data_IF_104102156595
#
_entry.id   IF_104102156595
#
_cell.length_a   1.000
_cell.length_b   1.000
_cell.length_c   1.000
_cell.angle_alpha   90.00
_cell.angle_beta   90.00
_cell.angle_gamma   90.00
#
_symmetry.space_group_name_H-M   'P 1'
#
loop_
_entity.id
_entity.type
_entity.pdbx_description
1 polymer ?
#
# COMPACT_ATOMS: atom_id res chain seq x y z
N UNK A 1 -18.69 6.52 -23.39
CA UNK A 1 -19.03 5.90 -21.88
C UNK A 1 -18.11 4.85 -21.30
N UNK A 2 -17.87 3.59 -22.41
CA UNK A 2 -17.49 2.33 -21.76
C UNK A 2 -16.05 2.29 -21.05
N UNK A 3 -15.34 3.43 -21.24
CA UNK A 3 -13.92 3.62 -20.25
C UNK A 3 -14.63 3.72 -18.68
N UNK A 4 -15.25 4.94 -18.77
CA UNK A 4 -15.85 5.86 -17.07
C UNK A 4 -16.09 4.19 -16.08
N UNK A 5 -17.00 3.48 -16.74
CA UNK A 5 -17.42 2.58 -16.32
C UNK A 5 -16.68 1.71 -15.68
N UNK A 6 -15.66 1.33 -16.49
CA UNK A 6 -14.51 0.49 -16.50
C UNK A 6 -13.91 0.72 -14.82
N UNK A 7 -13.26 2.13 -15.42
CA UNK A 7 -12.37 2.88 -14.18
C UNK A 7 -13.29 3.03 -12.86
N UNK A 8 -14.42 3.29 -12.83
CA UNK A 8 -15.67 3.17 -11.70
C UNK A 8 -15.79 2.45 -11.27
N UNK A 9 -15.70 1.03 -12.16
CA UNK A 9 -15.97 -0.62 -11.08
C UNK A 9 -14.41 -1.03 -10.45
N UNK A 10 -13.28 -0.67 -11.32
CA UNK A 10 -11.88 -0.79 -10.86
C UNK A 10 -11.73 -0.08 -9.16
N UNK A 11 -12.45 0.69 -9.03
CA UNK A 11 -12.19 1.48 -7.96
C UNK A 11 -13.53 1.31 -7.00
N UNK A 12 -14.28 0.42 -7.31
CA UNK A 12 -15.31 -0.07 -6.30
C UNK A 12 -14.48 -1.17 -5.71
N UNK A 13 -13.95 -1.55 -6.48
CA UNK A 13 -13.49 -3.20 -6.37
C UNK A 13 -12.61 -2.96 -5.41
N UNK A 14 -11.54 -1.79 -5.39
CA UNK A 14 -10.39 -1.72 -4.24
C UNK A 14 -11.11 -1.22 -2.84
N UNK A 15 -12.43 -0.69 -2.90
CA UNK A 15 -13.01 0.03 -1.94
C UNK A 15 -13.50 -1.52 -1.16
N UNK A 16 -14.10 -2.23 -2.13
CA UNK A 16 -15.00 -3.57 -1.75
C UNK A 16 -13.18 -4.69 -0.83
N UNK A 17 -12.30 -4.23 -1.09
CA UNK A 17 -11.41 -5.30 -0.63
C UNK A 17 -11.26 -4.64 1.02
N UNK A 18 -11.43 -3.65 1.76
CA UNK A 18 -10.91 -3.32 2.78
C UNK A 18 -12.57 -3.64 3.46
N UNK A 19 -13.76 -3.68 2.34
CA UNK A 19 -14.99 -3.25 3.50
C UNK A 19 -15.21 -4.63 3.33
N UNK A 20 -14.44 -5.59 2.71
CA UNK A 20 -15.08 -7.03 3.17
C UNK A 20 -13.88 -7.60 4.13
N UNK A 21 -12.86 -7.11 4.21
CA UNK A 21 -12.03 -7.02 5.91
C UNK A 21 -13.15 -6.72 7.16
N UNK A 22 -13.19 -5.30 6.87
CA UNK A 22 -14.43 -5.07 7.94
C UNK A 22 -15.21 -5.92 8.37
N UNK A 23 -16.33 -6.14 7.28
CA UNK A 23 -17.26 -6.80 7.11
C UNK A 23 -17.47 -8.16 8.11
N UNK A 24 -16.29 -8.60 7.76
CA UNK A 24 -15.97 -9.62 8.37
C UNK A 24 -15.50 -9.68 9.34
N UNK A 25 -14.37 -8.76 10.03
CA UNK A 25 -14.27 -8.50 11.64
C UNK A 25 -15.61 -8.36 12.49
N UNK A 26 -16.77 -7.31 11.49
CA UNK A 26 -17.69 -6.92 12.44
C UNK A 26 -19.03 -8.45 12.88
N UNK A 27 -18.77 -9.25 11.81
CA UNK A 27 -19.49 -11.06 11.82
C UNK A 27 -18.70 -11.64 12.70
N UNK A 28 -17.62 -11.82 13.13
CA UNK A 28 -16.93 -12.33 14.39
C UNK A 28 -16.62 -11.78 15.39
N UNK A 29 -16.24 -11.08 15.45
CA UNK A 29 -15.68 -10.15 16.64
C UNK A 29 -16.69 -8.77 17.50
N UNK A 30 -16.53 -8.95 18.92
CA UNK A 30 -17.64 -7.75 19.44
C UNK A 30 -17.67 -6.32 18.73
N UNK A 31 -18.43 -6.28 18.36
CA UNK A 31 -19.23 -4.64 18.26
C UNK A 31 -17.73 -3.20 18.76
N UNK A 32 -17.50 -3.81 19.72
CA UNK A 32 -16.19 -2.67 20.30
C UNK A 32 -15.44 -2.95 19.41
N UNK A 33 -14.99 -4.15 19.68
CA UNK A 33 -13.22 -4.36 18.65
C UNK A 33 -13.24 -4.25 17.10
N UNK A 34 -14.66 -4.19 16.85
CA UNK A 34 -15.00 -3.97 15.21
C UNK A 34 -15.14 -2.21 15.27
N UNK A 35 -15.67 -1.07 16.46
CA UNK A 35 -15.19 0.08 16.45
C UNK A 35 -13.64 0.44 16.60
N UNK A 36 -12.72 -0.13 17.38
CA UNK A 36 -11.54 -0.10 17.11
C UNK A 36 -10.74 -0.18 16.30
N UNK A 37 -10.82 -1.47 15.45
CA UNK A 37 -10.35 -1.60 14.12
C UNK A 37 -10.65 -1.11 13.12
N UNK A 38 -12.18 -0.47 12.97
CA UNK A 38 -12.29 0.61 12.24
C UNK A 38 -12.20 2.26 12.03
N UNK A 39 -11.54 2.11 13.00
CA UNK A 39 -10.81 3.94 13.41
C UNK A 39 -9.55 3.22 12.83
N UNK A 40 -9.02 2.74 12.71
CA UNK A 40 -7.34 2.48 12.40
C UNK A 40 -7.63 2.07 11.04
N UNK A 41 -8.35 1.58 10.01
CA UNK A 41 -8.50 1.21 8.80
C UNK A 41 -9.17 2.64 8.14
N UNK A 42 -9.39 3.50 9.31
CA UNK A 42 -10.17 4.89 8.75
C UNK A 42 -8.89 5.94 8.20
N UNK A 43 -7.92 5.49 9.40
CA UNK A 43 -6.97 6.56 9.11
C UNK A 43 -5.89 6.00 7.96
N UNK A 44 -5.74 4.81 7.44
CA UNK A 44 -5.23 4.02 6.47
C UNK A 44 -6.31 5.22 5.40
N UNK A 45 -7.66 4.69 5.48
CA UNK A 45 -7.82 5.78 3.68
C UNK A 45 -8.00 6.49 4.39
N UNK A 46 -8.06 7.65 5.00
CA UNK A 46 -7.80 9.23 5.57
C UNK A 46 -6.18 9.51 4.32
N UNK A 47 -4.94 8.54 4.69
CA UNK A 47 -3.64 8.77 4.14
C UNK A 47 -3.88 8.50 2.63
N UNK A 48 -4.83 7.74 2.60
CA UNK A 48 -4.55 7.16 1.18
C UNK A 48 -5.57 8.28 0.16
N UNK A 49 -6.14 8.74 0.59
CA UNK A 49 -7.33 10.04 -0.12
C UNK A 49 -6.21 11.07 -0.68
N UNK A 50 -5.33 11.40 0.45
CA UNK A 50 -4.20 12.24 -0.13
C UNK A 50 -3.20 12.10 -1.37
N UNK A 51 -2.94 10.64 -1.08
CA UNK A 51 -2.19 9.85 -2.39
C UNK A 51 -3.06 10.23 -3.24
N UNK A 52 -4.13 9.62 -3.29
CA UNK A 52 -5.07 9.95 -5.00
C UNK A 52 -5.27 10.94 -5.25
N UNK A 53 -5.22 12.27 -4.43
CA UNK A 53 -5.07 13.56 -4.93
C UNK A 53 -4.17 13.83 -5.92
N UNK A 54 -2.63 13.29 -5.57
CA UNK A 54 -1.81 13.19 -6.33
C UNK A 54 -1.68 12.71 -7.20
N UNK A 55 -2.23 10.86 -7.02
CA UNK A 55 -2.50 10.44 -8.48
C UNK A 55 -3.54 11.51 -9.65
N UNK A 56 -4.40 12.05 -8.87
CA UNK A 56 -5.20 12.65 -10.22
C UNK A 56 -4.28 13.42 -10.80
N UNK A 57 -3.07 13.98 -9.85
CA UNK A 57 -2.08 15.15 -10.80
C UNK A 57 -1.38 14.17 -11.69
N UNK A 58 -0.70 13.11 -11.29
CA UNK A 58 0.58 12.46 -12.31
C UNK A 58 -0.47 12.04 -13.49
N UNK A 59 -1.63 11.62 -13.28
CA UNK A 59 -2.33 11.12 -14.78
C UNK A 59 -2.42 11.69 -16.05
N UNK A 60 -2.76 13.13 -15.73
CA UNK A 60 -2.40 14.12 -17.29
C UNK A 60 -1.28 14.41 -17.39
N UNK A 61 0.01 14.71 -16.77
CA UNK A 61 1.15 14.62 -16.83
C UNK A 61 1.78 13.48 -17.79
N UNK A 62 1.65 12.18 -17.54
CA UNK A 62 1.78 10.77 -18.00
C UNK A 62 1.67 10.65 -19.12
N UNK A 63 0.10 11.40 -19.60
CA UNK A 63 -0.62 11.08 -20.85
C UNK A 63 -0.02 11.77 -21.84
N UNK A 64 0.64 13.13 -21.54
CA UNK A 64 1.19 14.09 -22.62
C UNK A 64 3.17 13.80 -22.88
N UNK A 65 3.11 12.86 -22.34
CA UNK A 65 4.51 12.13 -22.34
C UNK A 65 4.78 11.03 -23.47
N UNK A 66 5.89 10.91 -24.13
CA UNK A 66 6.14 9.57 -25.20
C UNK A 66 6.74 8.51 -24.45
N UNK A 67 6.30 7.57 -25.07
CA UNK A 67 6.29 6.22 -24.33
C UNK A 67 8.04 5.78 -23.79
N UNK A 68 9.30 6.32 -24.35
CA UNK A 68 10.47 6.82 -24.33
C UNK A 68 10.54 7.53 -22.00
N UNK A 69 9.73 8.44 -22.55
CA UNK A 69 9.97 9.48 -21.20
C UNK A 69 9.36 9.02 -20.22
N UNK A 70 7.85 8.11 -20.33
CA UNK A 70 7.17 7.28 -19.65
C UNK A 70 7.90 6.36 -18.91
N UNK A 71 8.94 5.43 -19.57
CA UNK A 71 9.40 4.60 -18.77
C UNK A 71 10.59 5.08 -17.57
N UNK A 72 11.04 6.16 -18.39
CA UNK A 72 12.14 6.94 -17.35
C UNK A 72 11.45 7.91 -16.08
N UNK A 73 10.55 8.03 -16.26
CA UNK A 73 9.74 8.69 -15.35
C UNK A 73 9.26 7.88 -14.36
N UNK A 74 8.62 6.35 -14.85
CA UNK A 74 8.21 5.19 -14.00
C UNK A 74 9.41 4.93 -13.43
N UNK A 75 10.99 4.86 -13.93
CA UNK A 75 11.34 4.23 -13.24
C UNK A 75 12.09 5.19 -11.91
N UNK A 76 12.20 6.67 -11.67
CA UNK A 76 12.44 7.58 -11.23
C UNK A 76 11.05 7.09 -9.65
N UNK A 77 10.08 7.39 -10.49
CA UNK A 77 8.79 7.27 -9.19
C UNK A 77 9.15 6.12 -8.59
N UNK A 78 9.03 4.80 -9.20
CA UNK A 78 9.15 3.53 -8.73
C UNK A 78 9.95 3.51 -7.33
N UNK A 79 11.09 3.63 -7.95
CA UNK A 79 12.27 3.74 -6.77
C UNK A 79 12.18 5.07 -5.93
N UNK A 80 11.71 5.98 -6.12
CA UNK A 80 11.05 7.21 -5.47
C UNK A 80 10.51 6.84 -3.91
N UNK A 81 9.28 6.11 -4.84
CA UNK A 81 8.26 6.18 -3.61
C UNK A 81 8.48 5.09 -3.27
N UNK A 82 9.61 4.24 -3.15
CA UNK A 82 10.04 2.94 -2.44
C UNK A 82 10.56 3.76 -1.35
N UNK A 83 11.26 4.37 -1.31
CA UNK A 83 11.83 5.21 -0.37
C UNK A 83 11.58 6.56 0.57
N UNK A 84 9.92 6.83 -0.03
CA UNK A 84 9.49 7.87 0.92
C UNK A 84 8.54 6.54 1.33
N UNK A 85 8.01 5.44 0.87
CA UNK A 85 7.12 4.88 1.93
C UNK A 85 7.55 4.04 2.79
N UNK A 86 9.27 3.36 2.45
CA UNK A 86 10.17 3.02 4.13
C UNK A 86 9.98 4.29 4.54
N UNK A 87 10.52 5.31 4.73
CA UNK A 87 10.63 6.47 5.55
C UNK A 87 9.14 7.05 6.19
N UNK A 88 7.83 6.28 5.94
CA UNK A 88 7.08 6.41 6.59
C UNK A 88 6.49 5.17 7.80
N UNK A 89 7.45 3.83 7.57
CA UNK A 89 7.24 3.19 8.70
C UNK A 89 7.97 3.59 9.99
N UNK A 90 8.95 4.83 9.62
CA UNK A 90 9.31 5.65 10.87
C UNK A 90 8.37 6.40 11.71
N UNK A 91 7.16 6.80 10.99
CA UNK A 91 5.96 7.56 11.14
C UNK A 91 5.35 6.24 12.39
N UNK A 92 5.17 5.47 12.25
CA UNK A 92 4.71 4.84 12.65
C UNK A 92 4.65 4.62 14.43
N UNK A 93 5.68 4.36 14.82
CA UNK A 93 5.84 5.05 16.40
C UNK A 93 4.91 6.07 17.02
N UNK A 94 6.18 7.48 16.46
CA UNK A 94 5.06 8.64 16.83
C UNK A 94 3.71 8.65 16.89
N UNK A 95 3.02 8.05 15.89
CA UNK A 95 1.68 8.45 15.33
C UNK A 95 0.79 6.75 16.43
N UNK A 96 1.82 6.08 16.69
CA UNK A 96 1.30 5.38 18.05
C UNK A 96 0.99 5.90 19.87
N UNK A 97 2.00 6.45 19.72
CA UNK A 97 2.22 6.80 21.05
C UNK A 97 1.28 8.01 20.79
N UNK A 98 1.43 9.36 20.13
CA UNK A 98 0.27 10.19 19.68
C UNK A 98 -1.17 9.69 20.18
N UNK A 99 -1.62 9.20 19.23
CA UNK A 99 -2.84 8.01 19.11
C UNK A 99 -2.73 7.60 20.87
N UNK A 100 -2.04 6.39 21.23
CA UNK A 100 -2.32 6.05 22.58
C UNK A 100 -2.50 6.90 24.03
N UNK A 101 -1.73 8.34 23.41
CA UNK A 101 -1.77 9.82 24.76
C UNK A 101 -3.49 9.98 24.37
N UNK A 102 -3.89 10.18 23.17
CA UNK A 102 -4.55 10.80 23.00
C UNK A 102 -6.23 9.69 23.05
N UNK A 103 -5.95 8.78 22.76
CA UNK A 103 -7.05 7.88 23.00
C UNK A 103 -6.81 6.40 23.45
N UNK A 104 -6.72 6.68 24.78
CA UNK A 104 -5.92 5.05 25.66
C UNK A 104 -6.92 4.02 25.78
N UNK A 105 -7.95 4.40 25.27
CA UNK A 105 -9.31 3.09 25.20
C UNK A 105 -8.66 2.60 23.87
N UNK A 106 -8.38 2.69 23.20
CA UNK A 106 -7.87 1.89 21.89
C UNK A 106 -6.13 1.86 21.81
N UNK A 107 -5.70 1.65 22.64
CA UNK A 107 -4.35 1.16 23.17
C UNK A 107 -3.99 -0.11 23.07
N UNK A 108 -5.07 -1.09 22.61
CA UNK A 108 -4.84 -2.46 22.34
C UNK A 108 -4.41 -3.07 21.21
N UNK A 109 -5.71 -1.61 19.82
CA UNK A 109 -5.50 -2.36 18.46
C UNK A 109 -4.51 -1.49 18.12
N UNK A 110 -3.55 -0.27 18.45
CA UNK A 110 -2.26 0.53 18.35
C UNK A 110 -1.29 -0.60 17.94
N UNK A 111 -1.34 -1.55 18.29
CA UNK A 111 -0.28 -2.92 17.94
C UNK A 111 -0.40 -3.37 16.73
N UNK A 112 -1.47 -3.42 15.80
CA UNK A 112 -2.10 -3.29 14.52
C UNK A 112 -1.30 -2.36 13.65
N UNK A 113 -1.01 -1.24 14.31
CA UNK A 113 -0.41 -0.06 13.52
C UNK A 113 1.29 -0.37 11.99
N UNK A 114 2.17 -1.24 12.54
CA UNK A 114 2.78 -1.64 11.55
C UNK A 114 1.88 -2.15 10.22
N UNK A 115 0.82 -3.18 10.79
CA UNK A 115 0.65 -3.65 9.37
C UNK A 115 -0.27 -2.67 8.56
N UNK A 116 -1.18 -1.41 9.12
CA UNK A 116 -1.79 -0.50 8.25
C UNK A 116 -0.40 0.23 7.65
N UNK A 117 0.65 0.64 8.29
CA UNK A 117 1.61 1.09 7.19
C UNK A 117 2.28 0.12 6.48
N UNK A 118 2.50 -0.96 6.45
CA UNK A 118 3.01 -1.91 5.38
C UNK A 118 1.40 -1.71 4.15
N UNK A 119 0.49 -1.94 4.79
CA UNK A 119 -0.84 -1.79 3.51
C UNK A 119 -0.23 -0.48 2.74
N UNK A 120 -0.30 0.61 3.52
CA UNK A 120 -0.11 2.17 3.26
C UNK A 120 0.85 1.91 1.85
N UNK A 121 1.86 0.93 2.04
CA UNK A 121 3.11 1.31 0.83
C UNK A 121 2.66 0.74 0.09
N UNK A 122 1.60 -0.72 0.04
CA UNK A 122 1.01 -1.31 -1.33
C UNK A 122 0.02 -0.36 -2.21
N UNK A 123 -0.92 -0.10 -1.42
CA UNK A 123 -2.47 0.33 -2.08
C UNK A 123 -1.21 1.61 -2.15
N UNK A 124 -0.28 2.50 -1.62
CA UNK A 124 0.04 3.47 -1.79
C UNK A 124 0.77 4.07 -3.36
N UNK A 125 1.17 3.00 -3.61
CA UNK A 125 1.97 2.71 -5.15
C UNK A 125 1.23 1.84 -5.56
N UNK A 126 0.45 1.23 -5.70
CA UNK A 126 -1.05 0.82 -6.46
C UNK A 126 -1.96 2.34 -7.03
N UNK A 127 -2.38 2.99 -6.20
CA UNK A 127 -2.66 4.73 -6.81
C UNK A 127 -1.79 5.35 -7.47
N UNK A 128 -0.75 5.36 -6.75
CA UNK A 128 -0.06 6.81 -7.48
C UNK A 128 0.72 6.25 -8.74
N UNK A 129 1.51 4.83 -8.53
CA UNK A 129 2.37 4.26 -9.86
C UNK A 129 1.33 3.50 -10.87
N UNK A 130 0.48 2.31 -10.26
CA UNK A 130 0.14 1.15 -10.97
C UNK A 130 -0.93 1.93 -12.13
N UNK A 131 -1.64 1.95 -10.89
CA UNK A 131 -3.20 2.46 -11.62
C UNK A 131 -3.00 4.07 -12.28
N UNK A 132 -2.52 5.15 -12.37
CA UNK A 132 -1.92 6.14 -13.15
C UNK A 132 -1.57 5.62 -14.21
N UNK A 133 -0.83 4.40 -14.33
CA UNK A 133 0.36 4.38 -15.63
C UNK A 133 -1.33 3.33 -16.25
N UNK A 134 -2.09 2.61 -15.72
CA UNK A 134 -2.70 1.64 -16.47
C UNK A 134 -3.97 3.26 -17.14
N UNK A 135 -4.31 4.20 -16.66
CA UNK A 135 -5.02 4.90 -17.07
C UNK A 135 -4.63 5.75 -18.17
N UNK A 136 -3.25 6.32 -18.16
CA UNK A 136 -2.62 6.98 -19.38
C UNK A 136 -2.36 6.20 -20.28
N UNK A 137 -2.53 4.61 -19.95
CA UNK A 137 -2.10 3.71 -21.17
C UNK A 137 -3.39 3.25 -21.91
N UNK A 138 -4.51 4.14 -21.17
CA UNK A 138 -5.97 3.57 -21.88
C UNK A 138 -5.46 1.89 -21.84
N UNK A 139 -5.48 1.10 -20.55
CA UNK A 139 -5.65 -0.28 -20.49
C UNK A 139 -6.46 -0.51 -19.45
N UNK A 140 -7.49 0.52 -18.99
CA UNK A 140 -8.71 -0.09 -17.82
C UNK A 140 -9.18 -1.35 -17.58
N UNK A 141 -9.82 -1.61 -19.10
CA UNK A 141 -9.97 -3.06 -18.67
C UNK A 141 -9.04 -4.12 -18.65
N UNK A 142 -7.78 -3.85 -18.80
CA UNK A 142 -6.90 -4.84 -18.19
C UNK A 142 -6.77 -4.80 -16.58
N UNK A 143 -6.31 -3.33 -16.36
CA UNK A 143 -6.67 -3.02 -14.59
C UNK A 143 -7.96 -4.23 -13.90
N UNK A 144 -8.84 -3.29 -14.51
CA UNK A 144 -10.19 -3.78 -14.01
C UNK A 144 -10.44 -5.29 -13.56
N UNK A 145 -9.97 -6.19 -14.91
CA UNK A 145 -9.72 -7.72 -14.45
C UNK A 145 -8.82 -7.45 -13.67
N UNK A 146 -7.53 -7.20 -13.25
CA UNK A 146 -7.24 -7.87 -12.40
C UNK A 146 -7.89 -7.60 -10.73
N UNK A 147 -8.09 -6.06 -10.73
CA UNK A 147 -9.06 -5.88 -9.24
C UNK A 147 -10.32 -7.03 -9.33
N UNK A 148 -10.41 -7.33 -9.92
CA UNK A 148 -11.93 -8.02 -10.00
C UNK A 148 -11.50 -9.83 -9.68
N UNK A 149 -10.08 -10.40 -10.11
CA UNK A 149 -9.68 -11.48 -9.89
C UNK A 149 -9.44 -11.44 -8.34
N UNK A 150 -8.50 -10.88 -7.85
CA UNK A 150 -7.88 -9.97 -6.94
C UNK A 150 -9.07 -9.89 -5.67
N UNK A 151 -10.18 -9.71 -6.18
CA UNK A 151 -11.03 -9.37 -5.21
C UNK A 151 -11.98 -10.71 -4.87
N UNK A 152 -12.13 -11.53 -6.41
CA UNK A 152 -12.82 -13.10 -5.81
C UNK A 152 -11.94 -13.42 -5.12
N UNK A 153 -10.48 -13.53 -5.24
CA UNK A 153 -9.56 -14.65 -4.61
C UNK A 153 -9.66 -14.18 -3.33
N UNK A 154 -9.72 -12.75 -2.73
CA UNK A 154 -9.60 -12.29 -1.33
C UNK A 154 -10.66 -12.66 -0.55
N UNK A 155 -11.87 -12.28 -1.09
CA UNK A 155 -13.15 -12.96 -0.16
C UNK A 155 -13.10 -14.22 -0.26
N UNK A 156 -12.96 -15.16 -0.97
CA UNK A 156 -12.95 -16.66 -0.65
C UNK A 156 -11.83 -17.03 0.55
N UNK A 157 -10.73 -16.33 0.09
CA UNK A 157 -9.47 -16.22 1.05
C UNK A 157 -9.95 -16.22 2.42
N UNK A 158 -10.01 -14.77 2.72
CA UNK A 158 -10.59 -13.97 4.20
C UNK A 158 -12.36 -15.07 4.55
N UNK A 159 -12.90 -15.46 3.82
CA UNK A 159 -13.83 -16.20 4.46
C UNK A 159 -13.57 -17.19 4.79
N UNK A 160 -12.46 -18.02 4.20
CA UNK A 160 -12.00 -19.13 4.95
C UNK A 160 -11.05 -19.34 5.80
N UNK A 161 -10.39 -17.95 6.29
CA UNK A 161 -9.25 -17.50 7.21
C UNK A 161 -9.92 -17.42 8.78
N UNK A 162 -11.15 -16.59 8.05
CA UNK A 162 -12.19 -16.12 9.66
C UNK A 162 -13.06 -17.15 10.26
N UNK A 163 -13.45 -18.28 9.47
CA UNK A 163 -14.08 -19.24 9.49
C UNK A 163 -12.87 -20.15 10.70
N UNK A 164 -11.91 -20.51 10.71
CA UNK A 164 -10.65 -21.37 11.24
C UNK A 164 -9.57 -20.30 11.95
N UNK A 165 -9.46 -19.31 11.98
CA UNK A 165 -8.63 -18.12 13.04
C UNK A 165 -9.91 -16.86 13.61
N UNK A 166 -9.59 -17.52 14.72
CA UNK A 166 -9.85 -16.31 15.88
C UNK A 166 -8.86 -14.84 16.16
N UNK A 167 -7.87 -15.17 15.39
CA UNK A 167 -7.24 -14.32 15.62
C UNK A 167 -7.07 -12.67 14.69
N UNK A 168 -7.42 -11.62 14.95
CA UNK A 168 -7.43 -10.23 14.08
C UNK A 168 -5.94 -9.65 13.83
N UNK A 169 -5.00 -10.52 14.37
CA UNK A 169 -3.52 -10.34 13.77
C UNK A 169 -3.78 -10.90 12.13
N UNK A 170 -4.38 -12.12 12.17
CA UNK A 170 -4.02 -13.22 11.10
C UNK A 170 -4.87 -12.66 10.40
N UNK A 171 -5.90 -11.92 10.42
CA UNK A 171 -7.40 -11.10 9.59
C UNK A 171 -6.25 -10.04 8.98
N UNK A 172 -5.62 -8.97 9.62
CA UNK A 172 -4.90 -7.91 9.19
C UNK A 172 -3.96 -8.63 8.39
N UNK A 173 -3.14 -9.52 8.76
CA UNK A 173 -1.90 -9.58 8.02
C UNK A 173 -2.35 -10.54 6.36
N UNK A 174 -3.58 -11.39 6.37
CA UNK A 174 -4.31 -11.63 5.56
C UNK A 174 -4.33 -10.42 4.25
N UNK A 175 -5.09 -9.44 4.92
CA UNK A 175 -5.49 -7.75 3.96
C UNK A 175 -3.97 -7.70 3.48
N UNK A 176 -2.98 -7.51 4.43
CA UNK A 176 -1.69 -7.16 3.62
C UNK A 176 -1.32 -8.04 2.69
N UNK A 177 -1.52 -9.22 3.25
CA UNK A 177 -0.78 -10.53 1.83
C UNK A 177 -1.57 -9.93 0.45
N UNK A 178 -2.72 -9.94 0.96
CA UNK A 178 -3.94 -9.83 -0.74
C UNK A 178 -3.84 -8.50 -1.30
N UNK A 179 -3.37 -7.95 -1.08
CA UNK A 179 -2.98 -6.42 -1.16
C UNK A 179 -1.64 -6.20 -2.09
N UNK A 180 -1.35 -6.65 -1.12
CA UNK A 180 0.53 -7.22 -2.23
C UNK A 180 0.48 -7.71 -2.99
N UNK A 181 -0.60 -9.11 -2.75
CA UNK A 181 -0.73 -10.16 -4.11
C UNK A 181 -1.36 -8.58 -5.13
N UNK A 182 -2.18 -8.17 -5.15
CA UNK A 182 -2.65 -7.30 -6.35
C UNK A 182 -1.92 -6.65 -6.79
N UNK A 183 -0.94 -5.86 -5.94
CA UNK A 183 -0.35 -4.97 -6.12
C UNK A 183 1.14 -5.72 -7.16
N UNK A 184 1.52 -6.64 -6.86
CA UNK A 184 1.98 -7.72 -7.87
C UNK A 184 1.53 -8.19 -9.52
N UNK A 185 0.76 -8.66 -9.29
CA UNK A 185 -0.30 -8.86 -10.63
C UNK A 185 -0.48 -7.18 -11.45
N UNK A 186 -0.94 -6.33 -10.43
CA UNK A 186 -0.49 -5.33 -11.88
C UNK A 186 0.70 -4.63 -12.21
N UNK A 187 1.70 -4.78 -11.60
CA UNK A 187 3.01 -4.53 -11.85
C UNK A 187 3.01 -5.52 -12.58
N UNK A 188 3.03 -6.99 -12.61
CA UNK A 188 2.84 -7.60 -14.03
C UNK A 188 2.78 -7.45 -15.17
N UNK A 189 0.98 -7.21 -15.10
CA UNK A 189 0.70 -6.13 -15.75
C UNK A 189 0.79 -5.42 -16.67
N UNK A 190 1.44 -4.51 -15.66
CA UNK A 190 2.39 -3.40 -16.74
C UNK A 190 3.52 -3.59 -17.46
N UNK A 191 4.01 -4.00 -17.21
CA UNK A 191 5.63 -5.22 -17.28
C UNK A 191 5.20 -5.21 -18.93
N UNK A 192 4.39 -5.61 -19.55
CA UNK A 192 4.14 -5.79 -21.03
C UNK A 192 3.91 -4.39 -21.73
N UNK A 193 3.64 -2.93 -20.88
CA UNK A 193 3.98 -1.84 -21.66
C UNK A 193 5.32 -1.34 -21.21
N UNK A 194 5.22 -1.09 -20.12
CA UNK A 194 6.70 -0.48 -19.31
C UNK A 194 7.53 -0.97 -18.81
N UNK A 195 8.65 -1.36 -19.69
CA UNK A 195 10.12 -2.16 -19.72
C UNK A 195 10.82 -1.74 -18.18
N UNK A 196 10.72 -0.50 -17.62
CA UNK A 196 11.24 -0.17 -16.97
C UNK A 196 10.93 -1.08 -15.30
N UNK A 197 9.47 -1.60 -14.89
CA UNK A 197 8.72 -2.12 -14.25
C UNK A 197 10.14 -3.36 -13.62
N UNK A 198 10.54 -2.92 -12.26
CA UNK A 198 11.41 -3.49 -11.48
C UNK A 198 10.84 -4.57 -10.12
N UNK A 199 11.40 -5.79 -11.03
CA UNK A 199 10.33 -6.93 -9.49
C UNK A 199 11.37 -7.00 -8.51
N UNK A 200 12.81 -6.52 -8.38
CA UNK A 200 13.64 -6.38 -7.56
C UNK A 200 13.15 -5.51 -6.60
N UNK A 201 12.84 -4.63 -7.07
CA UNK A 201 12.41 -3.19 -6.21
C UNK A 201 10.66 -4.43 -5.13
N UNK A 202 10.02 -4.46 -5.98
CA UNK A 202 8.77 -5.21 -5.31
C UNK A 202 9.08 -6.48 -4.48
N UNK A 203 9.99 -7.04 -4.32
CA UNK A 203 10.24 -8.17 -3.60
C UNK A 203 11.25 -7.86 -2.40
N UNK A 204 11.93 -6.45 -2.90
CA UNK A 204 13.02 -5.65 -1.48
C UNK A 204 11.74 -4.98 -0.41
N UNK A 205 10.28 -4.65 -1.58
CA UNK A 205 9.61 -3.73 -0.55
C UNK A 205 8.46 -4.92 -0.04
N UNK A 206 8.50 -6.10 -0.26
CA UNK A 206 7.85 -7.37 0.31
C UNK A 206 8.47 -7.64 1.79
N UNK A 207 9.92 -7.52 1.69
CA UNK A 207 10.62 -8.15 2.95
C UNK A 207 10.88 -7.38 3.59
N UNK A 208 10.85 -5.56 3.26
CA UNK A 208 11.01 -4.28 4.33
C UNK A 208 9.42 -4.33 4.57
N UNK A 209 8.71 -4.42 4.58
CA UNK A 209 7.20 -4.90 4.54
C UNK A 209 6.97 -6.09 5.99
N UNK A 210 7.47 -7.16 5.85
CA UNK A 210 7.43 -8.01 6.30
C UNK A 210 8.17 -8.37 7.71
N UNK A 211 9.38 -7.83 7.53
CA UNK A 211 10.43 -7.31 8.62
C UNK A 211 10.41 -6.15 9.32
N UNK A 212 9.52 -5.34 9.04
CA UNK A 212 8.90 -3.91 9.68
C UNK A 212 7.78 -4.80 10.70
N UNK A 213 6.74 -5.79 10.19
CA UNK A 213 5.34 -5.89 10.69
C UNK A 213 6.67 -7.27 11.79
N UNK A 214 7.14 -8.26 11.85
CA UNK A 214 7.84 -9.03 12.20
C UNK A 214 9.02 -8.34 13.70
N UNK A 215 9.17 -7.25 13.52
CA UNK A 215 9.84 -6.56 14.10
C UNK A 215 8.77 -5.61 15.20
N UNK A 216 8.05 -4.89 15.08
CA UNK A 216 7.25 -4.27 15.69
C UNK A 216 6.28 -5.32 16.57
N UNK A 217 6.48 -6.76 16.32
CA UNK A 217 5.68 -7.52 17.02
C UNK A 217 6.18 -8.14 18.24
N UNK A 218 7.59 -8.23 17.60
CA UNK A 218 8.28 -8.99 18.33
C UNK A 218 8.70 -8.37 20.10
N UNK A 219 9.53 -7.19 18.88
CA UNK A 219 10.49 -6.09 19.85
C UNK A 219 9.81 -4.96 20.64
N UNK A 220 9.55 -4.39 22.10
CA UNK A 220 9.19 -3.54 22.55
C UNK A 220 9.42 -2.25 21.36
N UNK A 221 8.24 -1.31 21.44
CA UNK A 221 8.56 0.06 20.32
C UNK A 221 10.08 0.93 20.55
N UNK A 222 10.68 0.80 21.33
CA UNK A 222 11.76 1.66 21.47
C UNK A 222 13.03 0.65 20.41
N UNK A 223 13.17 -0.71 20.95
CA UNK A 223 14.35 -1.42 20.18
C UNK A 223 13.65 -1.55 18.55
N UNK A 224 12.21 -1.87 18.70
CA UNK A 224 12.05 -2.25 16.80
C UNK A 224 12.00 -0.55 16.13
N UNK A 225 12.14 0.59 16.73
CA UNK A 225 12.42 2.28 16.10
C UNK A 225 13.77 2.07 15.91
N UNK A 226 14.46 1.70 16.79
CA UNK A 226 15.96 1.71 16.23
C UNK A 226 16.21 0.77 15.11
N UNK A 227 16.13 -0.47 15.03
CA UNK A 227 16.33 -0.88 14.05
C UNK A 227 15.95 -0.84 12.98
N UNK A 228 14.60 -0.15 13.14
CA UNK A 228 13.95 0.62 11.60
C UNK A 228 14.88 1.64 11.18
N UNK A 229 15.30 2.48 11.61
CA UNK A 229 16.33 3.56 11.55
C UNK A 229 17.63 2.92 11.08
N UNK A 230 18.09 1.64 11.51
CA UNK A 230 19.23 1.18 10.59
C UNK A 230 19.01 0.44 9.43
N UNK A 231 17.66 0.24 8.98
CA UNK A 231 17.10 0.03 8.38
C UNK A 231 16.79 0.41 7.10
N UNK A 232 17.02 1.45 7.23
CA UNK A 232 16.11 2.99 6.54
C UNK A 232 17.41 3.54 6.43
N UNK A 233 18.51 3.71 6.50
CA UNK A 233 19.68 4.25 6.40
C UNK A 233 20.47 3.35 5.60
N UNK A 234 20.43 1.74 5.61
CA UNK A 234 21.62 1.04 5.03
C UNK A 234 20.56 1.11 2.68
N UNK A 235 18.81 1.51 3.74
CA UNK A 235 17.91 1.62 2.04
C UNK A 235 18.63 2.86 1.45
N UNK A 236 18.74 4.33 2.11
CA UNK A 236 19.20 5.55 1.69
C UNK A 236 20.74 5.01 0.72
N UNK A 237 21.85 4.90 1.54
CA UNK A 237 22.91 4.34 1.28
C UNK A 237 23.08 3.12 -0.07
N UNK A 238 21.82 2.21 -0.34
CA UNK A 238 22.15 1.04 -1.12
C UNK A 238 21.43 1.55 -2.06
N UNK A 239 20.13 3.36 -1.92
CA UNK A 239 19.71 3.45 -3.17
C UNK A 239 19.76 5.26 -3.41
N UNK A 240 21.30 5.60 -2.80
CA UNK A 240 21.99 6.68 -3.09
C UNK A 240 21.81 7.65 -3.89
N UNK A 241 22.44 7.05 -5.13
CA UNK A 241 22.19 7.52 -6.59
C UNK A 241 20.68 8.29 -6.94
N UNK A 242 19.54 7.38 -6.92
CA UNK A 242 18.20 7.33 -7.53
C UNK A 242 17.72 8.33 -6.58
N UNK A 243 18.21 8.78 -5.09
CA UNK A 243 17.88 9.98 -4.65
C UNK A 243 18.14 10.66 -4.88
N UNK A 244 19.62 10.63 -5.33
CA UNK A 244 20.05 12.32 -5.94
C UNK A 244 19.30 12.96 -7.10
N UNK A 245 18.54 11.86 -8.26
CA UNK A 245 18.04 11.78 -9.44
C UNK A 245 16.93 12.37 -9.06
N UNK A 246 15.76 12.03 -7.90
CA UNK A 246 14.42 12.07 -7.72
C UNK A 246 14.50 13.10 -6.92
N UNK A 247 15.63 14.31 -6.17
CA UNK A 247 15.83 15.37 -6.04
C UNK A 247 16.01 16.44 -6.89
N UNK A 248 16.57 15.50 -8.22
CA UNK A 248 16.69 16.77 -9.20
C UNK A 248 15.43 16.88 -10.19
N UNK A 249 14.76 15.68 -10.00
CA UNK A 249 13.41 15.37 -10.71
C UNK A 249 12.15 16.61 -10.22
N UNK A 250 12.28 16.61 -8.52
CA UNK A 250 11.35 17.09 -7.92
C UNK A 250 11.46 18.65 -8.13
N UNK A 251 13.33 19.13 -8.54
CA UNK A 251 14.07 20.76 -8.48
C UNK A 251 12.97 21.29 -10.34
N UNK A 252 12.58 20.03 -11.23
CA UNK A 252 12.34 20.46 -12.21
C UNK A 252 10.90 20.39 -12.44
N UNK A 253 10.24 19.98 -11.99
CA UNK A 253 8.75 20.23 -11.68
C UNK A 253 8.07 21.77 -10.89
#
# INVERSE_FOLDING_TARGET
MRIGIKLTISALCNIFLIFIARSMIAWKFSIVLFGKISLILSLLNFTLFFINAFSAILFPILRTKKACEQNEIFKILDDGLSIIFVFLFLFAYPVEILLGAWLPKYADVLNYMPIIFAILLCEGKTLLLTNSYFKALRKEGQMLRINLISLIIFSVFIGFIVYFCNDIFIIMLCLFLSLFAKYIALSYGLKKFIKSVNFYNIVVEFFCGVCFIAISHILPGVYAFCLIIVSFIVLIVLKRKTFIQLLKFIKTI
#
